data_IF_366780486958
#
_entry.id   IF_366780486958
#
_cell.length_a   1.000
_cell.length_b   1.000
_cell.length_c   1.000
_cell.angle_alpha   90.00
_cell.angle_beta   90.00
_cell.angle_gamma   90.00
#
_symmetry.space_group_name_H-M   'P 1'
#
loop_
_entity.id
_entity.type
_entity.pdbx_description
1 polymer ?
#
# COMPACT_ATOMS: atom_id res chain seq x y z
N UNK A 1 26.23 -11.95 -16.26
CA UNK A 1 25.33 -12.03 -17.43
C UNK A 1 24.09 -12.33 -16.33
N UNK A 2 23.14 -11.92 -15.87
CA UNK A 2 22.25 -12.51 -15.10
C UNK A 2 21.08 -13.08 -16.08
N UNK A 3 20.86 -15.11 -16.33
CA UNK A 3 19.91 -15.23 -16.90
C UNK A 3 18.62 -15.02 -17.19
N UNK A 4 18.17 -14.19 -18.21
CA UNK A 4 17.36 -13.34 -18.97
C UNK A 4 16.04 -14.81 -18.85
N UNK A 5 16.17 -15.72 -18.95
CA UNK A 5 15.39 -16.73 -18.90
C UNK A 5 14.94 -17.04 -17.75
N UNK A 6 15.80 -17.25 -16.38
CA UNK A 6 15.06 -17.18 -14.95
C UNK A 6 14.55 -16.04 -14.92
N UNK A 7 14.58 -14.25 -15.11
CA UNK A 7 13.88 -13.16 -14.67
C UNK A 7 12.69 -14.00 -15.32
N UNK A 8 12.38 -14.18 -16.50
CA UNK A 8 11.79 -14.88 -17.85
C UNK A 8 10.06 -15.72 -16.71
N UNK A 9 10.94 -16.54 -16.19
CA UNK A 9 10.46 -17.79 -15.14
C UNK A 9 9.83 -17.25 -14.36
N UNK A 10 10.41 -16.26 -13.38
CA UNK A 10 9.74 -15.45 -12.03
C UNK A 10 9.22 -14.94 -12.41
N UNK A 11 8.94 -13.61 -13.47
CA UNK A 11 7.60 -13.17 -14.09
C UNK A 11 6.15 -13.87 -14.39
N UNK A 12 6.57 -15.22 -15.00
CA UNK A 12 5.64 -15.61 -15.45
C UNK A 12 4.67 -17.01 -14.31
N UNK A 13 5.77 -16.93 -13.12
CA UNK A 13 5.03 -17.30 -12.24
C UNK A 13 4.43 -16.63 -11.11
N UNK A 14 5.02 -15.01 -11.15
CA UNK A 14 4.42 -14.06 -10.64
C UNK A 14 2.77 -13.50 -11.17
N UNK A 15 3.02 -13.73 -12.25
CA UNK A 15 1.72 -13.39 -13.52
C UNK A 15 0.75 -14.28 -12.89
N UNK A 16 0.87 -15.76 -13.42
CA UNK A 16 -0.33 -16.78 -12.19
C UNK A 16 -0.47 -16.65 -11.16
N UNK A 17 -0.34 -16.05 -10.27
CA UNK A 17 -0.26 -16.01 -8.47
C UNK A 17 -1.18 -14.75 -8.63
N UNK A 18 -1.18 -13.85 -9.75
CA UNK A 18 -2.27 -12.53 -9.83
C UNK A 18 -3.31 -12.88 -10.64
N UNK A 19 -3.29 -14.71 -10.89
CA UNK A 19 -4.30 -14.89 -11.73
C UNK A 19 -4.71 -14.89 -13.00
N UNK A 20 -3.64 -14.37 -13.29
CA UNK A 20 -3.90 -13.99 -14.99
C UNK A 20 -3.44 -15.38 -15.97
N UNK A 21 -4.41 -15.59 -16.93
CA UNK A 21 -3.93 -16.77 -17.75
C UNK A 21 -3.19 -16.54 -18.92
N UNK A 22 -3.19 -14.60 -19.37
CA UNK A 22 -2.42 -14.42 -20.08
C UNK A 22 -1.19 -13.76 -19.62
N UNK A 23 -0.12 -13.83 -20.63
CA UNK A 23 1.31 -12.94 -20.22
C UNK A 23 1.25 -12.10 -21.10
N UNK A 24 1.42 -10.72 -20.48
CA UNK A 24 2.17 -9.69 -20.56
C UNK A 24 3.54 -9.08 -21.64
N UNK A 25 3.54 -9.94 -22.68
CA UNK A 25 4.48 -9.42 -23.40
C UNK A 25 5.32 -8.05 -23.20
N UNK A 26 6.52 -7.84 -23.30
CA UNK A 26 6.82 -6.49 -23.60
C UNK A 26 6.92 -6.37 -24.91
N UNK A 27 6.18 -5.15 -25.24
CA UNK A 27 6.09 -4.95 -27.05
C UNK A 27 7.63 -5.31 -27.85
N UNK A 28 8.63 -4.78 -26.99
CA UNK A 28 10.13 -5.12 -27.29
C UNK A 28 10.37 -6.58 -27.82
N UNK A 29 9.55 -7.44 -27.16
CA UNK A 29 9.69 -9.01 -27.03
C UNK A 29 9.02 -9.52 -28.07
N UNK A 30 7.72 -8.69 -28.50
CA UNK A 30 6.81 -9.16 -28.97
C UNK A 30 7.36 -9.84 -30.87
N UNK A 31 6.58 -11.04 -31.01
CA UNK A 31 7.05 -11.43 -32.23
C UNK A 31 6.91 -10.37 -33.43
N UNK A 32 7.79 -9.84 -34.34
CA UNK A 32 7.58 -8.83 -34.85
C UNK A 32 7.76 -7.51 -34.93
N UNK A 33 8.18 -6.93 -33.86
CA UNK A 33 9.22 -5.85 -33.97
C UNK A 33 10.78 -5.48 -34.86
N UNK A 34 9.90 -4.55 -35.90
CA UNK A 34 11.50 -4.34 -36.96
C UNK A 34 11.43 -3.42 -36.14
N UNK A 35 12.68 -2.98 -35.79
CA UNK A 35 13.84 -1.26 -35.51
C UNK A 35 13.51 -0.93 -36.25
N UNK A 36 12.19 0.64 -36.30
CA UNK A 36 12.14 1.59 -37.72
C UNK A 36 13.79 2.79 -37.62
N UNK A 37 13.84 2.66 -38.77
CA UNK A 37 15.40 3.17 -38.92
C UNK A 37 14.90 4.89 -38.68
N UNK A 38 15.44 5.54 -37.36
CA UNK A 38 15.83 7.17 -36.94
C UNK A 38 16.26 7.46 -37.49
N UNK A 39 16.11 8.46 -38.19
CA UNK A 39 17.31 9.56 -39.22
C UNK A 39 18.06 10.74 -38.14
N UNK A 40 19.31 10.91 -38.25
CA UNK A 40 19.96 11.75 -37.63
C UNK A 40 19.30 12.70 -37.60
N UNK A 41 19.26 13.57 -36.52
CA UNK A 41 18.88 14.86 -36.12
C UNK A 41 20.19 15.13 -34.87
N UNK A 42 21.07 16.23 -35.61
CA UNK A 42 22.29 17.17 -35.29
C UNK A 42 22.85 17.03 -33.56
N UNK A 43 24.03 17.26 -33.37
CA UNK A 43 24.46 17.64 -32.06
C UNK A 43 24.86 18.91 -31.82
N UNK A 44 24.94 19.71 -30.66
CA UNK A 44 26.19 19.88 -30.30
C UNK A 44 26.21 19.81 -28.91
N UNK A 45 27.40 18.94 -28.23
CA UNK A 45 28.37 20.36 -27.55
C UNK A 45 29.41 19.08 -26.78
N UNK A 46 30.73 19.31 -27.10
CA UNK A 46 31.82 19.01 -26.25
C UNK A 46 31.67 18.98 -24.65
N UNK A 47 31.88 18.01 -23.99
CA UNK A 47 32.08 18.13 -22.27
C UNK A 47 33.15 17.30 -22.23
N UNK A 48 34.31 17.92 -21.66
CA UNK A 48 35.88 16.95 -21.58
C UNK A 48 35.28 15.77 -20.49
N UNK A 49 36.57 15.19 -20.24
CA UNK A 49 36.43 14.07 -19.55
C UNK A 49 36.84 14.31 -17.72
N UNK A 50 35.90 14.13 -17.31
CA UNK A 50 35.83 13.81 -15.90
C UNK A 50 36.57 12.42 -14.71
N UNK A 51 37.13 11.93 -14.56
CA UNK A 51 37.16 10.77 -13.17
C UNK A 51 36.65 9.41 -13.53
N UNK A 52 37.41 8.15 -13.50
CA UNK A 52 37.22 7.29 -13.41
C UNK A 52 36.54 6.49 -11.65
N UNK A 53 35.52 5.97 -11.36
CA UNK A 53 35.57 5.68 -10.15
C UNK A 53 34.02 5.99 -9.66
N UNK A 54 33.25 4.67 -10.22
CA UNK A 54 32.03 4.59 -9.31
C UNK A 54 31.29 2.76 -9.75
N UNK A 55 31.44 1.80 -9.06
CA UNK A 55 31.13 0.65 -8.60
C UNK A 55 29.31 0.50 -8.84
N UNK A 56 28.58 -0.20 -9.60
CA UNK A 56 27.48 -0.18 -9.85
C UNK A 56 26.96 -0.40 -8.52
N UNK A 57 26.42 0.42 -7.61
CA UNK A 57 25.88 0.44 -6.03
C UNK A 57 24.32 -0.10 -6.99
N UNK A 58 23.55 -0.74 -6.11
CA UNK A 58 21.85 -0.99 -5.59
C UNK A 58 21.62 0.00 -6.14
N UNK A 59 20.84 -0.43 -6.96
CA UNK A 59 19.63 0.49 -7.43
C UNK A 59 18.53 0.59 -6.11
N UNK A 60 18.82 1.60 -5.22
CA UNK A 60 18.05 2.00 -4.27
C UNK A 60 16.84 2.98 -4.87
N UNK A 61 15.79 3.17 -4.10
CA UNK A 61 14.74 3.44 -3.71
C UNK A 61 15.10 5.45 -4.29
N UNK A 62 16.14 5.45 -4.48
CA UNK A 62 16.70 7.32 -5.15
C UNK A 62 15.67 7.66 -6.52
N UNK A 63 15.60 6.20 -6.85
CA UNK A 63 14.83 6.90 -8.42
C UNK A 63 13.37 7.19 -8.60
N UNK A 64 12.34 7.12 -7.65
CA UNK A 64 11.56 7.28 -7.84
C UNK A 64 11.39 8.66 -7.34
N UNK A 65 10.51 9.55 -7.96
CA UNK A 65 10.43 11.24 -7.49
C UNK A 65 9.70 11.71 -6.24
N UNK A 66 10.21 12.38 -5.04
CA UNK A 66 9.39 12.36 -3.56
C UNK A 66 8.07 12.54 -3.75
N UNK A 67 7.14 12.09 -2.90
CA UNK A 67 5.69 12.97 -3.14
C UNK A 67 5.78 13.79 -1.72
N UNK A 68 4.31 13.83 -1.42
CA UNK A 68 3.80 14.43 0.34
C UNK A 68 4.66 13.91 1.03
N UNK A 69 5.04 15.02 1.93
CA UNK A 69 5.19 14.56 3.49
C UNK A 69 3.97 15.05 4.57
N UNK A 70 3.11 14.07 4.93
CA UNK A 70 2.58 14.66 6.49
C UNK A 70 3.03 14.38 7.75
N UNK A 71 2.88 15.56 8.68
CA UNK A 71 2.99 14.83 10.03
C UNK A 71 1.55 15.17 11.17
N UNK A 72 1.04 14.13 11.04
CA UNK A 72 -0.52 14.43 12.25
C UNK A 72 -0.16 15.46 13.19
N UNK A 73 -0.63 16.35 13.57
CA UNK A 73 -0.49 16.82 14.96
C UNK A 73 -0.34 15.87 16.13
N UNK A 74 0.77 15.84 17.22
CA UNK A 74 0.55 15.04 18.02
C UNK A 74 -0.72 15.36 18.86
N UNK A 75 -1.13 13.62 19.39
CA UNK A 75 -2.26 13.77 20.50
C UNK A 75 -2.07 14.86 21.29
N UNK A 76 -3.29 15.08 21.64
CA UNK A 76 -3.78 16.43 22.85
C UNK A 76 -3.16 15.71 24.43
N UNK A 77 -2.17 15.91 24.79
CA UNK A 77 -1.93 15.45 26.28
C UNK A 77 -2.84 16.05 27.20
N UNK A 78 -3.81 16.84 27.20
CA UNK A 78 -4.87 17.50 27.63
C UNK A 78 -5.98 16.73 27.18
N UNK A 79 -6.36 15.66 26.51
CA UNK A 79 -7.76 14.97 25.83
C UNK A 79 -7.39 13.35 26.67
N UNK A 80 -8.38 13.60 27.11
CA UNK A 80 -9.42 12.55 28.21
C UNK A 80 -9.48 10.84 27.32
N UNK A 81 -9.16 11.38 25.74
CA UNK A 81 -9.39 10.09 24.70
C UNK A 81 -7.74 8.70 25.08
N UNK A 82 -8.36 7.88 25.66
CA UNK A 82 -7.67 6.56 25.84
C UNK A 82 -6.65 6.49 24.77
N UNK A 83 -6.98 6.68 23.53
CA UNK A 83 -6.26 5.89 22.33
C UNK A 83 -4.73 6.55 22.05
N UNK A 84 -4.58 7.84 22.41
CA UNK A 84 -2.64 8.01 22.30
C UNK A 84 -2.20 7.15 23.78
N UNK A 85 -2.91 6.79 24.64
CA UNK A 85 -2.20 6.38 25.73
C UNK A 85 -2.03 4.67 25.87
N UNK A 86 -2.79 4.29 24.65
CA UNK A 86 -2.89 2.37 24.49
C UNK A 86 -1.28 2.61 23.88
N UNK A 87 -0.86 1.17 25.31
CA UNK A 87 1.14 0.71 24.62
C UNK A 87 0.91 -0.52 24.16
N UNK A 88 -0.28 -1.02 23.74
CA UNK A 88 -0.28 -1.97 22.68
C UNK A 88 -1.30 -2.46 21.30
N UNK A 89 -0.86 -3.28 20.46
CA UNK A 89 -2.01 -3.16 19.36
C UNK A 89 -3.29 -4.15 20.05
N UNK A 90 -2.97 -4.30 21.31
CA UNK A 90 -4.08 -5.68 22.54
C UNK A 90 -5.15 -4.01 22.62
N UNK A 91 -4.06 -3.31 22.98
CA UNK A 91 -5.30 -2.35 24.23
C UNK A 91 -5.86 -1.58 22.85
N UNK A 92 -5.41 -1.12 21.50
CA UNK A 92 -6.28 -0.43 20.64
C UNK A 92 -7.16 -1.57 20.05
N UNK A 93 -7.54 -2.85 20.29
CA UNK A 93 -8.03 -4.10 20.13
C UNK A 93 -9.38 -3.88 21.09
N UNK A 94 -8.87 -3.29 22.01
CA UNK A 94 -10.09 -3.51 23.20
C UNK A 94 -10.66 -2.23 22.85
N UNK A 95 -9.94 -1.12 23.01
CA UNK A 95 -10.97 0.17 22.51
C UNK A 95 -11.28 0.18 21.22
N UNK A 96 -11.09 0.01 20.48
CA UNK A 96 -11.93 -0.16 19.04
C UNK A 96 -13.39 -1.56 19.25
N UNK A 97 -13.28 -2.39 19.95
CA UNK A 97 -14.54 -3.36 20.27
C UNK A 97 -15.37 -2.46 21.16
N UNK A 98 -14.75 -1.48 22.35
CA UNK A 98 -16.19 -0.71 22.86
C UNK A 98 -16.48 1.00 21.81
N UNK A 99 -15.74 1.16 21.26
CA UNK A 99 -15.73 1.97 20.28
C UNK A 99 -17.56 2.60 19.95
N UNK A 100 -18.06 3.44 20.28
CA UNK A 100 -19.15 4.16 19.65
C UNK A 100 -18.93 5.51 19.24
N UNK A 101 -17.22 5.99 18.61
CA UNK A 101 -17.67 7.95 18.36
C UNK A 101 -18.35 8.36 17.29
N UNK A 102 -18.58 7.04 16.45
CA UNK A 102 -19.06 7.57 15.05
C UNK A 102 -20.23 6.35 14.65
N UNK A 103 -21.32 6.86 14.03
CA UNK A 103 -22.82 5.99 13.68
C UNK A 103 -22.52 4.64 13.24
N UNK A 104 -21.35 4.69 12.73
CA UNK A 104 -20.75 3.02 12.17
C UNK A 104 -20.83 1.88 13.12
N UNK A 105 -20.93 2.48 14.24
CA UNK A 105 -21.01 1.66 15.39
C UNK A 105 -22.07 0.85 15.36
N UNK A 106 -23.28 1.61 14.96
CA UNK A 106 -24.86 1.34 15.23
C UNK A 106 -24.64 -0.83 14.34
N UNK A 107 -24.77 -0.26 13.02
CA UNK A 107 -24.91 -1.19 11.97
C UNK A 107 -23.48 -2.30 11.94
N UNK A 108 -22.55 -1.98 12.85
CA UNK A 108 -21.18 -3.32 12.94
C UNK A 108 -21.88 -5.03 13.24
N UNK A 109 -21.50 -5.48 12.56
CA UNK A 109 -21.29 -7.34 13.90
C UNK A 109 -20.28 -7.14 14.70
N UNK A 110 -19.41 -7.27 13.75
CA UNK A 110 -18.04 -6.68 14.63
C UNK A 110 -16.88 -6.11 14.15
N UNK A 111 -16.34 -5.23 15.32
CA UNK A 111 -15.16 -4.55 14.56
C UNK A 111 -13.85 -5.00 14.32
N UNK A 112 -13.20 -4.46 13.57
CA UNK A 112 -12.07 -4.77 12.62
C UNK A 112 -10.92 -3.92 12.78
N UNK A 113 -10.32 -4.28 14.03
CA UNK A 113 -9.25 -3.25 14.43
C UNK A 113 -8.29 -3.41 13.56
N UNK A 114 -7.59 -4.50 12.98
CA UNK A 114 -6.34 -4.74 12.23
C UNK A 114 -5.81 -6.08 12.34
N UNK A 115 -4.92 -7.10 11.97
CA UNK A 115 -4.83 -8.13 12.34
C UNK A 115 -3.16 -8.29 11.72
N UNK A 116 -1.88 -8.79 12.41
CA UNK A 116 -0.76 -9.28 12.15
C UNK A 116 0.45 -8.99 13.23
N UNK A 117 1.77 -8.94 12.41
CA UNK A 117 2.98 -8.94 13.24
C UNK A 117 3.02 -7.71 14.01
N UNK A 118 3.43 -7.51 15.45
CA UNK A 118 3.22 -6.12 15.76
C UNK A 118 4.48 -5.63 15.58
N UNK A 119 5.60 -5.86 15.23
CA UNK A 119 6.79 -5.42 14.47
C UNK A 119 7.01 -5.88 13.21
N UNK A 120 6.06 -5.24 12.53
CA UNK A 120 5.52 -5.70 10.82
C UNK A 120 6.72 -4.61 9.92
N UNK A 121 7.27 -5.43 9.09
CA UNK A 121 7.94 -4.16 8.47
C UNK A 121 7.41 -3.82 7.53
N UNK A 122 5.73 -3.76 7.01
CA UNK A 122 5.00 -3.44 6.00
C UNK A 122 3.57 -3.29 6.99
N UNK A 123 2.99 -1.94 6.79
CA UNK A 123 1.64 -2.14 7.19
C UNK A 123 0.77 -1.33 6.10
N UNK A 124 -0.37 -2.46 5.77
CA UNK A 124 -0.97 -2.47 5.08
C UNK A 124 -2.28 -1.62 5.25
N UNK A 125 -2.85 -0.46 4.60
CA UNK A 125 -4.28 0.62 5.02
C UNK A 125 -4.81 0.13 3.70
N UNK A 126 -6.47 -0.19 4.04
CA UNK A 126 -7.74 -0.17 3.46
C UNK A 126 -8.34 0.81 3.91
N UNK A 127 -9.20 0.99 3.00
CA UNK A 127 -10.51 1.63 2.97
C UNK A 127 -11.47 1.09 4.57
N UNK A 128 -12.06 0.31 4.22
CA UNK A 128 -12.84 -0.25 5.38
C UNK A 128 -13.49 -1.92 5.70
N UNK A 129 -13.73 -2.38 6.45
CA UNK A 129 -13.79 -3.60 6.63
C UNK A 129 -15.33 -4.00 5.33
N UNK A 130 -15.35 -4.73 4.28
CA UNK A 130 -16.15 -5.28 3.82
C UNK A 130 -17.28 -6.29 4.70
N UNK A 131 -18.49 -6.85 4.17
CA UNK A 131 -19.03 -8.17 4.77
C UNK A 131 -18.74 -8.75 5.37
N UNK A 132 -17.88 -9.77 4.85
CA UNK A 132 -16.98 -10.70 5.11
C UNK A 132 -16.14 -10.66 6.38
N UNK A 133 -15.58 -9.28 6.24
CA UNK A 133 -14.60 -8.62 7.71
C UNK A 133 -15.32 -8.35 8.77
N UNK A 134 -16.72 -7.48 8.02
CA UNK A 134 -17.50 -7.51 9.54
C UNK A 134 -18.16 -8.58 10.00
N UNK A 135 -18.28 -9.92 9.29
CA UNK A 135 -18.90 -11.48 10.12
C UNK A 135 -17.76 -11.81 11.26
N UNK A 136 -16.83 -11.90 10.30
CA UNK A 136 -15.80 -12.05 10.68
C UNK A 136 -14.61 -11.61 12.24
N UNK A 137 -14.25 -10.28 12.20
CA UNK A 137 -13.78 -9.29 12.85
C UNK A 137 -12.25 -9.31 12.28
N UNK A 138 -12.01 -9.58 11.32
CA UNK A 138 -10.65 -10.02 10.69
C UNK A 138 -10.90 -8.95 9.45
N UNK A 139 -9.30 -8.16 8.78
CA UNK A 139 -9.12 -7.36 7.87
C UNK A 139 -8.51 -7.97 7.12
N UNK A 140 -9.73 -7.80 5.61
CA UNK A 140 -9.20 -8.70 4.31
C UNK A 140 -9.03 -10.13 4.58
N UNK A 141 -10.12 -10.63 4.45
CA UNK A 141 -10.72 -11.53 4.50
C UNK A 141 -11.35 -12.36 3.20
N UNK A 142 -12.09 -11.89 2.82
CA UNK A 142 -13.11 -11.48 1.59
C UNK A 142 -12.24 -11.86 0.34
N UNK A 143 -12.82 -11.43 -0.72
CA UNK A 143 -12.35 -12.10 -2.20
C UNK A 143 -10.81 -10.76 -2.30
N UNK A 144 -11.12 -9.62 -2.02
CA UNK A 144 -10.50 -8.61 -2.11
C UNK A 144 -9.45 -9.00 -1.10
N UNK A 145 -8.89 -9.59 -0.23
CA UNK A 145 -8.47 -9.82 0.50
C UNK A 145 -7.30 -11.46 0.36
N UNK A 146 -8.18 -12.02 -0.23
CA UNK A 146 -7.68 -13.51 -1.01
C UNK A 146 -6.46 -12.81 -2.05
N UNK A 147 -6.98 -12.04 -2.85
CA UNK A 147 -6.12 -11.32 -3.48
C UNK A 147 -5.27 -10.71 -2.93
N UNK A 148 -5.46 -9.67 -2.10
CA UNK A 148 -4.09 -9.64 -1.50
C UNK A 148 -3.11 -10.53 -0.96
N UNK A 149 -3.88 -11.49 -0.12
CA UNK A 149 -2.72 -12.49 0.61
C UNK A 149 -1.74 -12.57 -0.92
N UNK A 150 -2.42 -13.37 -2.01
CA UNK A 150 -1.62 -13.56 -3.45
C UNK A 150 -1.02 -12.33 -3.35
N UNK A 151 -0.64 -10.83 -3.48
CA UNK A 151 0.18 -9.88 -3.84
C UNK A 151 0.95 -10.21 -2.48
N UNK A 152 0.89 -10.20 -1.58
CA UNK A 152 1.77 -10.41 -0.24
C UNK A 152 2.98 -11.54 -0.39
N UNK A 153 2.33 -13.05 -1.03
CA UNK A 153 2.66 -13.39 -1.20
C UNK A 153 3.79 -13.60 -2.29
N UNK A 154 3.87 -12.81 -3.70
CA UNK A 154 4.31 -12.56 -4.50
C UNK A 154 5.55 -11.94 -4.37
N UNK A 155 5.50 -10.85 -3.37
CA UNK A 155 7.15 -10.36 -2.78
C UNK A 155 7.52 -10.91 -1.83
N UNK A 156 7.47 -12.22 -1.35
CA UNK A 156 7.72 -12.92 -0.45
C UNK A 156 7.37 -12.40 1.24
N UNK A 157 6.37 -11.89 1.19
CA UNK A 157 5.87 -11.51 2.49
C UNK A 157 4.92 -12.32 2.99
N UNK A 158 4.47 -13.17 3.63
CA UNK A 158 3.24 -14.02 4.28
C UNK A 158 2.73 -13.01 5.12
N UNK A 159 1.40 -13.30 5.33
CA UNK A 159 0.57 -12.43 5.47
C UNK A 159 0.41 -12.23 6.95
N UNK A 160 1.00 -13.24 7.72
CA UNK A 160 1.44 -13.12 9.34
C UNK A 160 2.43 -12.40 9.57
N UNK A 161 3.32 -12.07 8.54
CA UNK A 161 4.92 -10.60 8.72
C UNK A 161 4.31 -9.40 8.44
N UNK A 162 3.27 -9.20 8.38
CA UNK A 162 2.70 -7.67 7.98
C UNK A 162 1.84 -7.62 8.93
N UNK A 163 1.31 -6.02 9.45
CA UNK A 163 0.28 -5.67 10.00
C UNK A 163 -0.73 -5.33 8.48
N UNK A 164 -2.14 -5.62 9.08
CA UNK A 164 -2.93 -5.31 7.95
C UNK A 164 -4.33 -4.67 8.64
N UNK A 165 -4.72 -3.38 8.30
CA UNK A 165 -6.21 -2.93 8.86
C UNK A 165 -6.14 -1.94 7.58
N UNK A 166 -7.30 -0.85 8.15
CA UNK A 166 -8.35 0.03 7.55
C UNK A 166 -8.09 1.04 8.28
N UNK A 167 -8.67 2.03 7.22
CA UNK A 167 -9.10 3.56 8.34
C UNK A 167 -10.27 3.80 8.95
N UNK A 168 -11.38 2.59 8.70
CA UNK A 168 -12.35 2.88 9.38
C UNK A 168 -12.37 1.24 9.83
N UNK A 169 -12.39 0.81 11.28
CA UNK A 169 -12.64 -0.14 12.44
C UNK A 169 -13.68 -0.60 12.44
N UNK A 170 -15.39 -0.42 11.44
CA UNK A 170 -16.16 -0.63 11.38
C UNK A 170 -16.70 -0.63 10.12
N UNK A 171 -17.88 -1.63 9.27
CA UNK A 171 -18.35 -1.44 8.17
C UNK A 171 -19.35 -0.90 8.20
N UNK A 172 -19.21 0.15 6.72
CA UNK A 172 -20.26 1.02 6.41
C UNK A 172 -21.11 0.73 5.40
N UNK A 173 -22.20 1.28 5.82
CA UNK A 173 -24.07 0.36 5.31
C UNK A 173 -23.31 0.32 3.62
N UNK A 174 -23.69 -1.00 3.05
CA UNK A 174 -23.17 -1.23 2.29
C UNK A 174 -22.17 -0.87 0.96
N UNK A 175 -21.22 -0.88 1.74
CA UNK A 175 -19.96 -0.63 1.67
C UNK A 175 -19.63 0.43 0.91
N UNK A 176 -20.04 1.32 1.52
CA UNK A 176 -20.37 3.05 0.80
C UNK A 176 -19.15 3.23 1.70
N UNK A 177 -18.12 4.44 0.25
CA UNK A 177 -16.85 5.43 1.07
C UNK A 177 -17.54 5.92 2.55
N UNK A 178 -16.82 5.99 3.47
CA UNK A 178 -16.54 6.41 4.58
C UNK A 178 -16.99 7.68 4.71
N UNK A 179 -17.58 8.13 5.30
CA UNK A 179 -17.77 9.99 5.47
C UNK A 179 -16.95 10.10 6.47
N UNK A 180 -16.96 11.74 6.43
CA UNK A 180 -15.63 12.32 6.89
C UNK A 180 -15.35 12.44 8.27
N UNK A 181 -16.55 12.55 8.80
CA UNK A 181 -16.50 12.54 10.35
C UNK A 181 -16.87 11.08 10.69
N UNK A 182 -17.08 10.35 10.10
CA UNK A 182 -16.66 8.67 10.72
C UNK A 182 -14.83 8.09 10.38
N UNK A 183 -14.20 8.87 9.67
CA UNK A 183 -12.81 8.62 9.31
C UNK A 183 -12.37 9.88 10.26
N UNK A 184 -12.80 11.13 10.50
CA UNK A 184 -12.00 11.65 11.52
C UNK A 184 -12.15 10.71 13.10
N UNK A 185 -13.28 10.28 13.05
CA UNK A 185 -13.27 9.84 14.49
C UNK A 185 -12.58 8.74 14.61
N UNK A 186 -12.38 7.47 13.63
CA UNK A 186 -11.69 6.26 13.67
C UNK A 186 -9.64 6.20 13.38
N UNK A 187 -9.50 7.49 12.78
CA UNK A 187 -8.13 8.05 12.50
C UNK A 187 -7.27 7.66 13.49
N UNK A 188 -7.94 7.96 14.87
CA UNK A 188 -6.88 8.14 15.99
C UNK A 188 -6.31 6.61 15.95
N UNK A 189 -7.21 5.56 15.82
CA UNK A 189 -6.32 4.14 16.17
C UNK A 189 -5.83 3.81 15.36
N UNK A 190 -5.31 4.47 14.11
CA UNK A 190 -5.01 3.91 12.88
C UNK A 190 -3.56 4.74 12.91
N UNK A 191 -3.52 5.89 13.73
CA UNK A 191 -2.26 6.65 13.62
C UNK A 191 -1.45 5.99 14.89
N UNK A 192 -2.46 5.39 16.25
CA UNK A 192 -1.83 4.84 17.31
C UNK A 192 -1.16 3.56 17.04
N UNK A 193 -1.59 3.10 16.06
CA UNK A 193 -1.14 1.31 15.71
C UNK A 193 0.01 1.87 14.46
N UNK A 194 -0.09 1.98 13.86
CA UNK A 194 1.34 2.69 12.86
C UNK A 194 2.57 2.99 13.76
N UNK A 195 2.29 3.96 14.84
CA UNK A 195 2.89 4.38 15.98
C UNK A 195 3.27 2.82 16.54
N UNK A 196 3.21 2.07 17.09
CA UNK A 196 3.10 1.23 18.02
C UNK A 196 4.07 -0.07 16.97
N UNK A 197 3.67 -0.15 15.41
CA UNK A 197 4.08 -1.57 14.99
C UNK A 197 5.54 -0.52 14.38
N UNK A 198 5.35 0.66 14.19
CA UNK A 198 6.48 1.52 13.81
C UNK A 198 7.56 0.61 11.83
N UNK A 199 6.50 0.54 10.91
CA UNK A 199 6.81 -0.75 9.72
C UNK A 199 8.07 1.09 9.64
N UNK A 200 8.76 -0.34 8.81
CA UNK A 200 9.27 0.37 7.70
C UNK A 200 9.05 1.04 5.89
N UNK A 201 7.61 0.41 6.01
CA UNK A 201 7.07 1.46 5.24
C UNK A 201 5.23 1.00 5.35
N UNK A 202 4.80 1.83 4.46
CA UNK A 202 3.09 1.62 5.01
C UNK A 202 2.82 1.57 3.15
N UNK A 203 1.81 0.92 2.87
CA UNK A 203 1.31 0.28 1.75
C UNK A 203 -0.29 1.31 1.66
N UNK A 204 -0.68 2.16 1.14
CA UNK A 204 -1.97 2.47 1.22
C UNK A 204 -2.79 1.93 0.00
N UNK A 205 -3.89 1.64 0.28
CA UNK A 205 -4.62 0.52 -1.00
C UNK A 205 -6.18 1.23 -0.98
N UNK A 206 -6.08 2.32 -1.78
CA UNK A 206 -6.91 3.25 -2.60
C UNK A 206 -6.98 4.25 -2.14
N UNK A 207 -7.81 5.10 -3.00
CA UNK A 207 -7.92 6.49 -2.57
C UNK A 207 -8.18 7.03 -0.90
N UNK A 208 -8.80 6.71 -0.91
CA UNK A 208 -9.76 6.86 0.28
C UNK A 208 -8.15 6.57 2.03
N UNK A 209 -7.31 5.35 1.74
CA UNK A 209 -6.26 5.16 2.49
C UNK A 209 -5.18 6.19 2.44
N UNK A 210 -4.72 6.26 0.55
CA UNK A 210 -3.88 7.15 0.54
C UNK A 210 -4.52 8.73 1.32
N UNK A 211 -5.78 9.19 1.05
CA UNK A 211 -5.77 10.76 0.81
C UNK A 211 -6.39 10.66 2.99
N UNK A 212 -6.06 10.10 3.57
CA UNK A 212 -6.09 9.95 4.89
C UNK A 212 -5.00 9.94 5.57
N UNK A 213 -3.87 9.05 4.90
CA UNK A 213 -2.58 9.14 5.84
C UNK A 213 -1.61 10.45 5.31
N UNK A 214 -1.94 11.06 3.93
CA UNK A 214 -1.32 11.76 3.65
C UNK A 214 -1.86 13.50 3.33
N UNK A 215 -3.37 13.17 4.27
CA UNK A 215 -4.03 14.79 4.53
C UNK A 215 -4.06 15.25 3.12
N UNK A 216 -4.34 14.58 2.04
CA UNK A 216 -4.63 15.58 1.28
C UNK A 216 -6.29 15.05 0.28
N UNK A 217 -6.30 15.97 -0.92
CA UNK A 217 -7.73 15.38 -1.83
C UNK A 217 -7.42 15.11 -3.02
N UNK A 218 -6.18 14.95 -3.48
CA UNK A 218 -5.33 14.68 -4.75
C UNK A 218 -5.72 13.38 -5.06
N UNK A 219 -6.01 12.96 -6.37
CA UNK A 219 -6.42 11.30 -7.00
C UNK A 219 -5.68 10.51 -6.53
N UNK A 220 -6.01 9.40 -6.82
CA UNK A 220 -5.47 8.02 -6.50
C UNK A 220 -3.93 8.53 -7.47
N UNK A 221 -4.67 8.57 -9.22
CA UNK A 221 -3.13 8.14 -9.68
C UNK A 221 -2.46 9.57 -9.77
N UNK A 222 -3.09 10.72 -9.37
CA UNK A 222 -1.78 11.87 -8.73
C UNK A 222 -0.63 11.27 -7.98
N UNK A 223 -1.41 10.23 -7.11
CA UNK A 223 -0.35 10.17 -5.92
C UNK A 223 0.47 8.69 -5.93
N UNK A 224 -0.04 8.07 -7.07
CA UNK A 224 0.46 7.19 -7.08
C UNK A 224 2.35 7.21 -8.31
N UNK A 225 3.32 6.09 -8.45
CA UNK A 225 4.62 6.29 -8.73
C UNK A 225 5.26 7.43 -8.20
N UNK A 226 4.84 7.87 -6.67
CA UNK A 226 5.81 8.46 -5.88
C UNK A 226 6.09 7.92 -4.47
N UNK A 227 7.13 8.11 -3.70
CA UNK A 227 7.15 8.16 -2.72
C UNK A 227 7.09 9.17 -1.92
N UNK A 228 5.66 8.71 -0.95
CA UNK A 228 4.77 10.37 0.10
C UNK A 228 6.11 9.38 1.90
N UNK A 229 5.42 10.32 2.41
CA UNK A 229 6.01 10.05 3.84
C UNK A 229 4.93 10.54 4.66
N UNK A 230 4.78 9.74 5.70
CA UNK A 230 3.97 10.12 6.79
C UNK A 230 4.66 10.10 8.30
N UNK A 231 5.02 11.26 8.85
CA UNK A 231 5.81 10.87 10.03
C UNK A 231 7.11 10.30 9.92
N UNK A 232 7.57 10.90 8.38
CA UNK A 232 9.10 10.32 8.05
C UNK A 232 9.22 8.67 7.21
N UNK A 233 8.14 7.97 7.74
CA UNK A 233 8.07 6.23 7.02
C UNK A 233 7.73 6.51 5.95
N UNK A 234 8.25 6.30 5.03
CA UNK A 234 7.61 5.92 3.25
C UNK A 234 6.20 5.29 3.40
N UNK A 235 5.57 6.55 2.41
CA UNK A 235 4.25 5.57 1.85
C UNK A 235 4.21 5.33 0.61
N UNK A 236 3.37 3.96 0.31
CA UNK A 236 3.25 3.69 -1.16
C UNK A 236 1.70 3.98 -1.54
N UNK A 237 1.43 4.47 -2.08
CA UNK A 237 0.23 4.18 -2.57
C UNK A 237 -0.15 3.55 -4.11
N UNK A 238 -1.62 2.62 -3.75
CA UNK A 238 -1.83 1.93 -5.15
C UNK A 238 -3.43 1.53 -5.00
N UNK A 239 -3.43 0.92 -6.20
CA UNK A 239 -4.99 -0.02 -6.06
C UNK A 239 -5.48 -0.63 -5.13
N UNK A 240 -7.25 -0.75 -4.71
CA UNK A 240 -7.79 -1.08 -3.61
C UNK A 240 -7.82 -2.81 -4.78
N UNK A 241 -7.46 -3.54 -3.77
CA UNK A 241 -7.43 -5.21 -4.40
C UNK A 241 -8.92 -5.28 -5.52
N UNK A 242 -9.94 -4.76 -4.38
CA UNK A 242 -11.41 -4.69 -4.66
C UNK A 242 -12.11 -4.62 -6.13
N UNK A 243 -10.72 -3.18 -6.13
CA UNK A 243 -10.85 -2.42 -7.74
C UNK A 243 -10.03 -3.54 -9.17
N UNK A 244 -8.90 -4.05 -8.31
CA UNK A 244 -8.23 -4.90 -9.20
C UNK A 244 -9.37 -6.17 -9.83
N UNK A 245 -9.97 -6.96 -8.79
CA UNK A 245 -11.31 -7.57 -9.19
C UNK A 245 -12.27 -7.47 -10.50
N UNK A 246 -12.47 -5.76 -10.13
CA UNK A 246 -13.54 -5.04 -11.35
C UNK A 246 -12.48 -4.95 -12.48
N UNK A 247 -11.45 -4.30 -12.20
CA UNK A 247 -10.63 -3.81 -13.54
C UNK A 247 -9.21 -4.46 -13.69
N UNK A 248 -9.22 -5.85 -14.21
CA UNK A 248 -7.20 -6.65 -14.25
C UNK A 248 -6.48 -5.95 -14.83
N UNK A 249 -6.48 -4.60 -15.75
CA UNK A 249 -5.75 -4.03 -15.87
C UNK A 249 -5.15 -3.24 -14.83
N UNK A 250 -5.41 -3.32 -13.98
CA UNK A 250 -4.94 -2.11 -12.87
C UNK A 250 -3.80 -3.21 -12.02
N UNK A 251 -3.72 -4.60 -11.93
CA UNK A 251 -2.95 -5.74 -11.58
C UNK A 251 -1.24 -5.45 -12.12
N UNK A 252 -0.99 -5.16 -13.57
CA UNK A 252 0.12 -4.39 -13.61
C UNK A 252 1.27 -3.35 -12.77
N UNK A 253 -0.03 -2.46 -12.71
CA UNK A 253 0.31 -0.92 -12.43
C UNK A 253 0.79 -1.27 -10.74
N UNK A 254 -0.54 -1.89 -10.11
CA UNK A 254 -0.44 -2.11 -8.66
C UNK A 254 1.03 -3.31 -8.83
N UNK A 255 1.41 -3.86 -9.14
CA UNK A 255 2.50 -4.58 -8.97
C UNK A 255 3.81 -4.00 -8.94
N UNK A 256 3.85 -3.08 -9.59
CA UNK A 256 4.81 -1.64 -9.82
C UNK A 256 4.91 -0.90 -8.66
N UNK A 257 4.09 -1.15 -8.05
CA UNK A 257 4.08 0.35 -6.57
C UNK A 257 3.94 -0.97 -5.60
N UNK A 258 3.72 -2.29 -5.42
CA UNK A 258 4.01 -2.93 -4.69
C UNK A 258 5.22 -3.75 -4.40
N UNK A 259 5.95 -3.73 -5.72
CA UNK A 259 7.64 -3.50 -5.83
C UNK A 259 8.50 -2.42 -5.52
N UNK A 260 7.84 -1.59 -5.26
CA UNK A 260 8.50 0.01 -4.94
C UNK A 260 8.37 -0.41 -3.27
N UNK A 261 7.15 -0.51 -2.86
CA UNK A 261 7.32 -1.07 -1.04
C UNK A 261 8.25 -1.71 -0.55
N UNK A 262 8.82 -3.15 -1.09
CA UNK A 262 9.19 -3.90 -1.13
C UNK A 262 10.62 -3.46 -0.76
N UNK A 263 11.28 -2.92 -1.73
CA UNK A 263 12.83 -2.19 -1.48
C UNK A 263 13.03 -1.33 -0.13
N UNK A 264 11.78 -1.10 0.38
CA UNK A 264 12.04 -0.29 2.03
C UNK A 264 12.06 -1.54 2.89
N UNK A 265 11.44 -2.81 2.61
CA UNK A 265 11.76 -4.12 3.80
C UNK A 265 12.92 -4.39 3.86
N UNK A 266 14.09 -4.61 2.61
CA UNK A 266 15.08 -4.72 3.29
C UNK A 266 15.15 -6.94 2.36
#
# INVERSE_FOLDING_TARGET
>A
MSDGRALAREFLEQQRLLGGDWVIIPDHLSPGFRPGSVAPSESPAVLTPGTPGARPGSGGAQDIPPGLSYDPPGGDLFSNDPVPQAGSLRAIAELVAACTKCRLCEARRHTVPGEGAADARLVVVGEGPGRVEDETGRPFVGPAGELLTKILAAIELPRERVFICNVVKCRPPENRVPQYDEIAACVPYLFRQIELVKPAVILAMGGTAAQTLLNTKQSLGALRNQVHRLRGIPVIVTYHPAALLRNPNWKKPTWDDVRIARRFIG
#
